data_IF_512185808307
#
_entry.id   IF_512185808307
#
_cell.length_a   1.000
_cell.length_b   1.000
_cell.length_c   1.000
_cell.angle_alpha   90.00
_cell.angle_beta   90.00
_cell.angle_gamma   90.00
#
_symmetry.space_group_name_H-M   'P 1'
#
loop_
_entity.id
_entity.type
_entity.pdbx_description
1 polymer ?
#
# COMPACT_ATOMS: atom_id res chain seq x y z
N UNK A 1 -25.33 -14.38 16.72
CA UNK A 1 -25.00 -14.00 15.25
C UNK A 1 -24.08 -15.43 14.52
N UNK A 2 -24.90 -15.52 13.75
CA UNK A 2 -24.67 -17.38 12.97
C UNK A 2 -23.48 -17.22 12.33
N UNK A 3 -22.70 -18.34 12.22
CA UNK A 3 -21.61 -18.91 11.52
C UNK A 3 -21.34 -17.90 10.56
N UNK A 4 -22.49 -17.66 9.66
CA UNK A 4 -22.37 -16.94 8.09
C UNK A 4 -21.71 -15.01 8.90
N UNK A 5 -23.04 -14.90 9.40
CA UNK A 5 -22.47 -13.25 10.14
C UNK A 5 -20.83 -13.33 10.91
N UNK A 6 -20.18 -14.77 11.33
CA UNK A 6 -19.14 -14.56 12.18
C UNK A 6 -18.38 -14.19 10.94
N UNK A 7 -18.13 -15.44 10.03
CA UNK A 7 -17.03 -15.62 9.06
C UNK A 7 -17.45 -14.08 8.31
N UNK A 8 -18.70 -13.80 8.10
CA UNK A 8 -18.46 -12.12 7.43
C UNK A 8 -17.90 -11.48 7.89
N UNK A 9 -18.24 -10.90 9.45
CA UNK A 9 -17.60 -9.70 10.07
C UNK A 9 -15.84 -9.96 10.10
N UNK A 10 -15.63 -11.57 9.87
CA UNK A 10 -13.89 -11.08 9.97
C UNK A 10 -12.82 -11.00 9.30
N UNK A 11 -13.94 -10.37 7.72
CA UNK A 11 -13.35 -10.42 6.31
C UNK A 11 -12.69 -9.12 6.54
N UNK A 12 -11.60 -8.75 5.70
CA UNK A 12 -11.65 -7.28 4.99
C UNK A 12 -10.93 -7.50 3.96
N UNK A 13 -11.26 -6.97 2.88
CA UNK A 13 -11.20 -6.46 1.67
C UNK A 13 -10.62 -5.57 1.30
N UNK A 14 -9.98 -5.05 0.67
CA UNK A 14 -9.33 -3.91 0.35
C UNK A 14 -8.07 -4.41 -1.32
N UNK A 15 -8.37 -2.96 -1.58
CA UNK A 15 -6.82 -2.84 -2.87
C UNK A 15 -5.89 -1.50 -2.49
N UNK A 16 -4.46 -1.82 -2.66
CA UNK A 16 -3.38 -0.87 -2.62
C UNK A 16 -3.62 -0.23 -3.85
N UNK A 17 -4.04 1.38 -3.62
CA UNK A 17 -4.00 2.03 -4.95
C UNK A 17 -2.48 3.15 -5.37
N UNK A 18 -1.70 3.28 -5.87
CA UNK A 18 -0.60 4.42 -5.92
C UNK A 18 -0.47 5.04 -7.44
N UNK A 19 0.09 5.98 -7.43
CA UNK A 19 0.66 6.30 -8.77
C UNK A 19 2.44 5.12 -8.63
N UNK A 20 2.51 5.03 -9.82
CA UNK A 20 4.09 4.37 -10.36
C UNK A 20 5.01 4.49 -9.49
N UNK A 21 5.77 3.56 -9.00
CA UNK A 21 7.25 3.71 -8.10
C UNK A 21 6.67 4.42 -6.72
N UNK A 22 5.35 4.91 -6.35
CA UNK A 22 4.72 5.12 -5.30
C UNK A 22 5.58 3.96 -4.03
N UNK A 23 5.54 2.85 -4.47
CA UNK A 23 6.33 1.79 -3.37
C UNK A 23 5.60 1.12 -3.03
N UNK A 24 3.65 0.54 -4.05
CA UNK A 24 2.61 -0.24 -3.85
C UNK A 24 3.63 -1.63 -3.56
N UNK A 25 4.27 -2.46 -4.15
CA UNK A 25 4.69 -3.43 -4.48
C UNK A 25 5.66 -3.84 -2.94
N UNK A 26 6.48 -2.85 -3.05
CA UNK A 26 6.90 -3.48 -1.39
C UNK A 26 6.26 -2.85 -0.25
N UNK A 27 4.97 -2.25 0.04
CA UNK A 27 4.32 -2.26 0.78
C UNK A 27 3.27 -3.63 0.55
N UNK A 28 2.76 -4.26 -0.37
CA UNK A 28 2.01 -5.57 -0.70
C UNK A 28 2.97 -6.60 0.14
N UNK A 29 4.40 -6.67 -0.44
CA UNK A 29 5.24 -7.32 -0.04
C UNK A 29 5.49 -7.33 1.50
N UNK A 30 5.50 -5.98 2.25
CA UNK A 30 4.98 -6.04 3.81
C UNK A 30 4.63 -6.60 4.38
N UNK A 31 3.24 -5.88 4.25
CA UNK A 31 1.93 -6.52 4.07
C UNK A 31 1.68 -7.98 4.26
N UNK A 32 1.78 -8.55 3.57
CA UNK A 32 2.22 -10.05 3.29
C UNK A 32 2.93 -11.00 4.73
N UNK A 33 4.20 -10.22 4.63
CA UNK A 33 5.12 -10.64 5.24
C UNK A 33 5.01 -10.47 6.78
N UNK A 34 4.04 -9.95 7.50
CA UNK A 34 3.35 -8.90 8.86
C UNK A 34 1.97 -9.91 8.88
N UNK A 35 1.51 -10.78 8.00
CA UNK A 35 0.39 -11.33 7.66
C UNK A 35 0.88 -13.04 8.13
N UNK A 36 2.16 -13.22 8.20
CA UNK A 36 2.10 -15.18 7.84
C UNK A 36 2.43 -15.41 6.91
N UNK A 37 2.04 -14.60 5.55
CA UNK A 37 2.54 -15.18 4.25
C UNK A 37 3.81 -14.97 3.74
N UNK A 38 4.96 -15.83 4.45
CA UNK A 38 6.42 -15.71 3.88
C UNK A 38 6.17 -16.41 2.63
N UNK A 39 6.04 -17.24 2.28
CA UNK A 39 5.99 -17.82 0.96
C UNK A 39 5.60 -16.70 -0.38
N UNK A 40 4.34 -16.35 0.16
CA UNK A 40 3.75 -15.06 -0.78
C UNK A 40 4.60 -14.06 -0.99
N UNK A 41 5.07 -13.71 0.32
CA UNK A 41 5.90 -12.09 0.30
C UNK A 41 7.20 -12.75 -0.23
N UNK A 42 7.65 -13.80 -0.22
CA UNK A 42 8.97 -14.45 -1.10
C UNK A 42 9.19 -14.08 -2.47
N UNK A 43 8.39 -14.65 -2.91
CA UNK A 43 7.67 -14.57 -4.51
C UNK A 43 7.80 -12.98 -5.26
N UNK A 44 6.76 -12.08 -4.09
CA UNK A 44 7.27 -11.02 -5.18
C UNK A 44 8.20 -10.22 -4.77
N UNK A 45 9.05 -10.59 -3.81
CA UNK A 45 10.63 -10.35 -4.11
C UNK A 45 11.56 -10.66 -4.71
N UNK A 46 11.25 -11.72 -5.57
CA UNK A 46 11.59 -12.53 -6.22
C UNK A 46 11.36 -12.19 -7.76
N UNK A 47 10.16 -11.56 -7.91
CA UNK A 47 9.73 -10.76 -9.07
C UNK A 47 10.92 -9.81 -9.28
N UNK A 48 10.46 -8.77 -7.87
CA UNK A 48 11.78 -7.55 -8.02
C UNK A 48 12.94 -7.66 -8.11
N UNK A 49 13.80 -9.24 -7.74
CA UNK A 49 14.90 -9.65 -7.85
C UNK A 49 15.79 -10.44 -9.04
N UNK A 50 14.18 -10.35 -10.10
CA UNK A 50 14.87 -10.83 -11.18
C UNK A 50 15.01 -12.55 -11.54
N UNK A 51 14.56 -13.31 -10.30
CA UNK A 51 14.71 -14.79 -10.58
C UNK A 51 13.67 -15.34 -11.69
N UNK A 52 13.75 -16.26 -11.87
CA UNK A 52 13.01 -16.83 -13.42
C UNK A 52 11.82 -17.75 -13.11
N UNK A 53 10.58 -17.38 -13.48
CA UNK A 53 9.72 -17.92 -13.57
C UNK A 53 8.95 -18.62 -15.11
N UNK A 54 8.17 -19.88 -14.87
CA UNK A 54 8.11 -21.08 -15.83
C UNK A 54 6.95 -20.72 -16.89
N UNK A 55 6.60 -19.36 -17.19
CA UNK A 55 5.51 -19.40 -18.20
C UNK A 55 5.72 -17.87 -18.75
N UNK A 56 5.82 -17.82 -20.32
CA UNK A 56 5.61 -17.08 -21.14
C UNK A 56 5.31 -15.38 -20.73
N UNK A 57 3.90 -15.63 -19.92
CA UNK A 57 3.32 -14.68 -19.55
C UNK A 57 4.31 -13.69 -18.60
N UNK A 58 5.29 -14.71 -17.72
CA UNK A 58 5.87 -14.23 -16.84
C UNK A 58 7.28 -13.39 -17.18
N UNK A 59 7.27 -13.61 -18.42
CA UNK A 59 8.50 -13.44 -19.44
C UNK A 59 8.45 -11.70 -20.00
N UNK A 60 6.99 -11.55 -19.83
CA UNK A 60 6.74 -10.25 -20.81
C UNK A 60 6.67 -9.44 -19.59
N UNK A 61 6.12 -9.70 -18.03
CA UNK A 61 6.24 -9.11 -16.81
C UNK A 61 7.75 -8.58 -16.81
N UNK A 62 8.45 -9.20 -16.58
CA UNK A 62 9.92 -9.36 -16.28
C UNK A 62 10.44 -8.16 -17.28
N UNK A 63 10.18 -8.37 -18.33
CA UNK A 63 10.75 -7.37 -19.65
C UNK A 63 10.55 -6.10 -19.51
N UNK A 64 9.17 -6.07 -19.40
CA UNK A 64 8.71 -4.79 -18.69
C UNK A 64 8.69 -3.72 -17.32
N UNK A 65 8.87 -4.79 -16.68
CA UNK A 65 9.27 -4.07 -15.15
C UNK A 65 7.55 -3.77 -14.18
N UNK A 66 6.91 -4.43 -14.85
CA UNK A 66 5.75 -3.93 -14.46
C UNK A 66 4.72 -5.68 -14.62
N UNK A 67 3.97 -5.41 -13.47
CA UNK A 67 2.97 -5.92 -13.18
C UNK A 67 1.69 -5.94 -13.97
N UNK A 68 0.90 -7.01 -14.72
CA UNK A 68 0.32 -6.99 -16.13
C UNK A 68 -1.26 -8.49 -15.38
N UNK A 69 -1.11 -8.74 -14.28
CA UNK A 69 -2.32 -9.30 -13.86
C UNK A 69 -3.00 -8.86 -12.83
N UNK A 70 -4.19 -8.73 -12.14
CA UNK A 70 -4.70 -8.48 -10.82
C UNK A 70 -4.76 -9.87 -10.25
N UNK A 71 -3.78 -9.93 -9.28
CA UNK A 71 -3.40 -11.10 -8.03
C UNK A 71 -4.57 -10.82 -6.73
N UNK A 72 -5.20 -11.72 -6.38
CA UNK A 72 -5.96 -11.95 -5.09
C UNK A 72 -4.95 -12.23 -3.90
N UNK A 73 -4.73 -11.99 -2.72
CA UNK A 73 -3.96 -12.34 -1.82
C UNK A 73 -4.97 -12.66 -0.07
N UNK A 74 -4.86 -13.42 -0.19
CA UNK A 74 -5.71 -13.87 1.68
C UNK A 74 -4.39 -14.33 2.18
N UNK A 75 -4.91 -13.59 3.67
CA UNK A 75 -3.84 -14.31 4.59
C UNK A 75 -4.53 -13.61 5.53
N UNK A 76 -3.68 -14.20 6.79
CA UNK A 76 -4.49 -14.03 8.47
C UNK A 76 -3.78 -12.90 9.13
N UNK A 77 -4.69 -12.08 9.55
CA UNK A 77 -4.16 -10.71 10.33
C UNK A 77 -4.66 -10.23 11.97
N UNK A 78 -4.42 -10.89 13.39
CA UNK A 78 -4.72 -10.16 14.36
C UNK A 78 -6.19 -10.97 14.14
N UNK A 79 -6.60 -12.16 13.65
CA UNK A 79 -7.57 -13.05 13.99
C UNK A 79 -9.07 -12.18 13.12
N UNK A 80 -8.49 -11.59 11.55
CA UNK A 80 -9.11 -11.47 10.46
C UNK A 80 -8.54 -12.00 9.26
N UNK A 81 -9.61 -12.06 8.86
CA UNK A 81 -8.83 -12.82 7.08
C UNK A 81 -9.12 -11.39 6.16
N UNK A 82 -7.65 -11.21 5.97
CA UNK A 82 -7.60 -9.94 4.89
C UNK A 82 -7.18 -10.34 3.64
N UNK A 83 -7.97 -10.09 2.79
CA UNK A 83 -7.62 -10.37 1.32
C UNK A 83 -7.33 -8.94 0.33
N UNK A 84 -5.96 -9.31 0.00
CA UNK A 84 -5.56 -7.91 -0.66
C UNK A 84 -5.80 -8.07 -2.19
N UNK A 85 -6.26 -7.31 -2.53
CA UNK A 85 -6.61 -7.19 -4.19
C UNK A 85 -4.96 -6.18 -4.86
N UNK A 86 -4.27 -6.92 -5.51
CA UNK A 86 -3.05 -5.45 -6.08
C UNK A 86 -3.64 -5.18 -7.76
N UNK A 87 -3.58 -4.15 -7.63
CA UNK A 87 -4.42 -3.38 -9.21
C UNK A 87 -2.75 -3.02 -9.95
N UNK A 88 -2.85 -3.85 -11.18
CA UNK A 88 -1.98 -2.95 -12.15
C UNK A 88 -1.67 -1.52 -11.49
N UNK A 89 -0.33 -1.39 -11.76
CA UNK A 89 0.15 -0.27 -11.44
C UNK A 89 0.74 0.72 -13.12
N UNK A 90 1.00 0.25 -14.18
CA UNK A 90 1.39 0.65 -15.31
C UNK A 90 -0.28 1.53 -15.99
N UNK A 91 0.79 2.50 -16.99
CA UNK A 91 -0.55 3.29 -17.61
C UNK A 91 -1.81 2.88 -17.89
N UNK A 92 -0.69 1.68 -19.12
CA UNK A 92 -1.68 0.55 -20.09
C UNK A 92 -2.72 -0.38 -19.43
N UNK A 93 -2.71 -0.48 -18.51
CA UNK A 93 -4.27 -1.23 -17.29
C UNK A 93 -5.24 -0.29 -16.47
N UNK A 94 -5.80 0.55 -17.49
CA UNK A 94 -6.95 1.64 -16.89
C UNK A 94 -7.83 0.68 -16.40
N UNK A 95 -8.71 0.14 -17.02
CA UNK A 95 -9.37 -0.77 -16.70
C UNK A 95 -9.52 -1.62 -15.64
N UNK A 96 -8.86 -2.68 -15.92
CA UNK A 96 -8.50 -3.53 -14.66
C UNK A 96 -8.38 -3.47 -13.72
N UNK A 97 -7.61 -1.88 -13.48
CA UNK A 97 -7.73 -1.16 -11.78
C UNK A 97 -8.99 -1.11 -11.85
N UNK A 98 -9.88 -0.42 -12.40
CA UNK A 98 -10.92 0.47 -11.83
C UNK A 98 -12.01 -0.75 -11.43
N UNK A 99 -11.88 -1.99 -12.80
CA UNK A 99 -13.01 -3.10 -11.88
C UNK A 99 -12.16 -3.91 -10.75
N UNK A 100 -11.36 -4.03 -10.42
CA UNK A 100 -10.48 -4.07 -9.08
C UNK A 100 -11.00 -3.63 -7.97
N UNK A 101 -10.95 -1.79 -7.79
CA UNK A 101 -11.83 -1.30 -6.92
C UNK A 101 -13.20 -1.24 -6.74
N UNK A 102 -13.97 -2.03 -7.90
CA UNK A 102 -15.29 -2.20 -7.71
C UNK A 102 -15.74 -3.41 -6.90
N UNK A 103 -14.51 -4.41 -6.36
CA UNK A 103 -14.32 -5.66 -5.84
C UNK A 103 -14.00 -6.03 -3.81
N UNK A 104 -13.77 -4.40 -4.25
CA UNK A 104 -13.01 -4.01 -2.59
C UNK A 104 -14.01 -3.40 -1.62
N UNK A 105 -14.32 -3.14 -0.31
CA UNK A 105 -14.72 -2.60 0.50
C UNK A 105 -14.09 -1.42 0.82
N UNK A 106 -12.77 -1.26 0.66
CA UNK A 106 -11.71 -0.25 0.88
C UNK A 106 -10.70 0.10 0.26
N UNK A 107 -9.89 1.44 0.08
CA UNK A 107 -8.63 1.02 -0.65
C UNK A 107 -7.47 1.91 0.71
N UNK A 108 -6.09 1.43 0.22
CA UNK A 108 -4.56 1.52 0.69
C UNK A 108 -4.31 2.80 -0.30
N UNK A 109 -4.32 4.04 0.19
CA UNK A 109 -3.57 4.74 -0.82
C UNK A 109 -2.07 5.07 -0.27
N UNK A 110 -1.40 4.76 -1.44
CA UNK A 110 0.20 4.97 -1.27
C UNK A 110 0.29 6.22 -1.85
N UNK A 111 0.81 7.30 -1.32
CA UNK A 111 2.01 8.35 -1.57
C UNK A 111 3.42 8.21 -0.84
N UNK A 112 4.12 8.76 -2.36
CA UNK A 112 5.41 8.99 -2.08
C UNK A 112 5.64 10.52 -1.18
N UNK A 113 6.29 10.42 -0.53
CA UNK A 113 6.49 12.23 0.52
C UNK A 113 7.58 13.12 -0.42
N UNK A 114 7.90 12.87 -1.35
CA UNK A 114 9.16 13.45 -2.17
C UNK A 114 8.10 14.20 -3.31
N UNK A 115 6.87 13.38 -3.80
CA UNK A 115 6.61 13.63 -4.96
C UNK A 115 4.83 14.53 -4.83
N UNK A 116 4.43 13.64 -3.35
CA UNK A 116 2.70 14.35 -3.47
C UNK A 116 1.82 13.69 -4.50
N UNK A 117 0.89 14.58 -4.50
CA UNK A 117 -0.09 13.81 -5.32
C UNK A 117 0.11 14.33 -6.60
N UNK A 118 0.16 12.79 -7.82
CA UNK A 118 0.35 12.47 -8.49
C UNK A 118 -1.26 12.17 -9.56
N UNK A 119 -0.89 12.49 -10.84
CA UNK A 119 -2.12 12.04 -11.60
C UNK A 119 -2.78 10.87 -11.27
N UNK A 120 -2.26 9.82 -11.71
CA UNK A 120 -2.86 8.48 -11.66
C UNK A 120 -3.46 8.51 -10.14
N UNK A 121 -2.76 9.08 -9.25
CA UNK A 121 -3.60 8.84 -7.86
C UNK A 121 -4.62 10.00 -7.46
N UNK A 122 -4.99 11.12 -8.25
CA UNK A 122 -5.85 11.44 -8.92
C UNK A 122 -7.31 10.56 -9.44
N UNK A 123 -7.05 10.30 -10.48
CA UNK A 123 -7.86 9.22 -11.11
C UNK A 123 -8.24 8.29 -10.66
N UNK A 124 -7.57 7.70 -9.62
CA UNK A 124 -7.92 6.11 -8.62
C UNK A 124 -8.47 6.73 -7.66
N UNK A 125 -8.78 7.74 -7.25
CA UNK A 125 -9.27 9.14 -6.09
C UNK A 125 -10.78 8.80 -6.64
N UNK A 126 -10.81 9.45 -7.81
CA UNK A 126 -12.20 9.58 -8.84
C UNK A 126 -13.25 8.04 -8.56
N UNK A 127 -12.27 6.94 -9.17
CA UNK A 127 -12.92 5.78 -8.92
C UNK A 127 -13.54 5.26 -7.89
N UNK A 128 -12.52 5.62 -6.82
CA UNK A 128 -13.03 5.17 -5.12
C UNK A 128 -14.26 6.48 -4.78
N UNK A 129 -14.30 7.15 -5.45
CA UNK A 129 -15.52 7.93 -5.05
C UNK A 129 -16.86 7.79 -5.54
N UNK A 130 -16.75 7.10 -6.47
CA UNK A 130 -17.95 6.64 -6.96
C UNK A 130 -19.09 5.66 -6.49
N UNK A 131 -18.18 5.23 -5.56
CA UNK A 131 -18.38 4.24 -4.74
C UNK A 131 -18.36 4.43 -3.34
N UNK A 132 -18.18 5.55 -2.92
CA UNK A 132 -17.98 6.21 -1.34
C UNK A 132 -16.79 5.29 -0.75
N UNK A 133 -16.14 4.57 -1.28
CA UNK A 133 -14.95 3.53 -0.97
C UNK A 133 -14.09 4.71 0.07
N UNK A 134 -13.85 4.16 1.20
CA UNK A 134 -13.29 4.24 2.49
C UNK A 134 -11.73 4.11 2.04
N UNK A 135 -11.41 5.39 2.62
CA UNK A 135 -9.52 5.28 2.39
C UNK A 135 -8.54 5.41 3.25
N UNK A 136 -7.73 4.76 3.44
CA UNK A 136 -6.77 4.93 4.42
C UNK A 136 -5.19 5.48 3.51
N UNK A 137 -4.91 6.38 4.24
CA UNK A 137 -3.86 7.04 3.67
C UNK A 137 -2.22 6.43 3.74
N UNK A 138 -1.15 6.13 3.66
CA UNK A 138 0.16 5.80 4.00
C UNK A 138 1.12 6.62 2.84
N UNK A 139 1.56 7.51 3.97
CA UNK A 139 3.27 8.35 3.21
C UNK A 139 4.39 7.48 3.12
N UNK A 140 5.02 6.98 2.08
CA UNK A 140 5.78 6.50 1.97
C UNK A 140 7.49 7.34 1.64
N UNK A 141 8.42 6.26 2.29
CA UNK A 141 9.60 7.10 1.47
C UNK A 141 10.07 7.94 2.22
N UNK A 142 9.53 8.17 4.34
CA UNK A 142 10.14 8.73 4.89
C UNK A 142 11.64 8.98 5.01
N UNK A 143 12.64 7.86 4.80
CA UNK A 143 13.61 7.32 4.69
C UNK A 143 14.29 8.83 3.61
N UNK A 144 13.87 9.02 2.96
CA UNK A 144 14.18 10.35 1.82
C UNK A 144 13.64 11.49 2.34
N UNK A 145 14.10 12.69 2.14
CA UNK A 145 13.70 14.06 2.06
C UNK A 145 12.73 14.06 1.01
N UNK A 146 11.87 15.16 1.17
CA UNK A 146 10.73 15.42 0.48
C UNK A 146 9.62 16.13 0.62
N UNK A 147 8.38 16.86 0.64
CA UNK A 147 7.32 17.81 1.18
C UNK A 147 7.27 17.75 2.35
N UNK A 148 6.94 18.67 3.18
CA UNK A 148 6.63 18.47 4.45
C UNK A 148 5.36 18.35 4.80
N UNK A 149 5.02 17.67 5.79
CA UNK A 149 4.24 17.01 6.49
C UNK A 149 2.64 17.73 6.18
N UNK A 150 2.56 19.07 6.80
CA UNK A 150 1.58 19.49 6.41
C UNK A 150 0.90 20.25 5.15
N UNK A 151 2.14 20.66 4.54
CA UNK A 151 1.74 20.85 3.06
C UNK A 151 1.68 19.37 2.42
N UNK A 152 1.77 18.44 2.53
CA UNK A 152 1.50 17.15 2.12
C UNK A 152 0.09 16.91 2.28
N UNK A 153 -0.42 17.24 3.72
CA UNK A 153 -1.46 17.08 4.13
C UNK A 153 -2.85 18.15 3.38
N UNK A 154 -1.98 19.39 3.23
CA UNK A 154 -3.01 20.35 2.43
C UNK A 154 -3.27 20.06 0.84
N UNK A 155 -2.02 19.68 0.56
CA UNK A 155 -1.85 19.07 -1.15
C UNK A 155 -3.38 17.46 -1.08
N UNK A 156 -2.88 16.56 -0.11
CA UNK A 156 -4.07 15.66 0.09
C UNK A 156 -5.47 16.21 -0.11
N UNK A 157 -5.56 17.20 0.76
CA UNK A 157 -6.85 17.97 1.08
C UNK A 157 -7.42 18.62 0.21
N UNK A 158 -6.80 19.35 -0.54
CA UNK A 158 -6.81 20.04 -1.48
C UNK A 158 -7.44 19.37 -3.30
N UNK A 159 -6.58 18.70 -3.53
CA UNK A 159 -6.06 18.21 -4.59
C UNK A 159 -7.34 16.52 -4.70
N UNK A 160 -7.36 15.56 -3.54
CA UNK A 160 -7.97 14.76 -3.55
C UNK A 160 -9.66 14.79 -3.09
N UNK A 161 -9.69 16.14 -2.44
CA UNK A 161 -11.08 16.51 -2.12
C UNK A 161 -11.37 15.47 -1.03
N UNK A 162 -10.57 15.35 0.27
CA UNK A 162 -10.76 13.78 1.01
C UNK A 162 -10.49 15.11 2.06
N UNK A 163 -10.64 15.21 3.59
CA UNK A 163 -10.60 15.54 4.45
C UNK A 163 -9.38 14.33 5.16
N UNK A 164 -8.79 14.86 5.70
CA UNK A 164 -7.32 14.22 6.37
C UNK A 164 -7.53 14.17 7.89
N UNK A 165 -7.36 13.26 8.50
CA UNK A 165 -6.91 12.61 9.89
C UNK A 165 -5.69 11.69 9.88
N UNK A 166 -5.18 12.38 10.76
CA UNK A 166 -3.75 12.06 11.12
C UNK A 166 -3.05 11.07 12.00
N UNK A 167 -3.30 9.65 12.13
CA UNK A 167 -2.74 9.09 12.86
C UNK A 167 -1.89 8.67 13.61
N UNK A 168 -0.45 9.02 12.68
CA UNK A 168 0.63 9.04 13.14
C UNK A 168 1.04 10.39 12.06
N UNK A 169 2.11 10.64 12.85
CA UNK A 169 3.06 12.19 13.16
C UNK A 169 4.32 11.69 12.76
N UNK A 170 5.17 12.22 11.55
CA UNK A 170 6.75 11.40 11.25
C UNK A 170 7.74 12.56 12.13
N UNK A 171 8.62 11.96 13.04
CA UNK A 171 9.82 12.73 13.70
C UNK A 171 10.67 13.16 12.91
N UNK A 172 11.26 14.00 11.80
CA UNK A 172 12.28 14.26 10.80
C UNK A 172 12.06 13.69 9.48
N UNK A 173 12.50 13.62 8.70
CA UNK A 173 12.73 13.17 7.43
C UNK A 173 14.28 12.49 7.15
N UNK A 174 14.32 11.95 5.87
CA UNK A 174 15.68 11.41 5.28
C UNK A 174 16.54 10.88 6.18
N UNK A 175 17.85 11.74 6.29
CA UNK A 175 18.73 11.54 7.42
C UNK A 175 18.01 11.81 9.17
N UNK A 176 17.39 12.79 8.88
CA UNK A 176 16.90 12.99 9.77
C UNK A 176 15.80 12.31 11.09
N UNK A 177 15.21 11.39 10.03
CA UNK A 177 14.23 10.15 10.36
C UNK A 177 14.46 9.62 11.71
N UNK A 178 13.49 10.07 12.72
CA UNK A 178 14.06 9.66 14.34
C UNK A 178 12.48 8.33 14.65
N UNK A 179 11.82 8.83 13.97
CA UNK A 179 10.14 7.95 14.41
C UNK A 179 8.80 8.29 13.35
N UNK A 180 7.90 7.85 14.58
CA UNK A 180 6.81 8.30 14.28
C UNK A 180 6.32 8.53 15.74
N UNK A 181 5.54 9.78 16.04
CA UNK A 181 4.10 9.58 17.23
C UNK A 181 3.12 9.31 17.09
N UNK A 182 2.36 8.37 17.24
CA UNK A 182 0.80 8.14 16.99
C UNK A 182 -0.39 8.92 17.95
N UNK A 183 -1.01 9.24 17.17
CA UNK A 183 -1.90 10.62 18.30
C UNK A 183 -2.75 9.92 18.97
N UNK A 184 -3.60 9.28 18.79
CA UNK A 184 -4.44 8.85 19.74
C UNK A 184 -3.82 7.87 20.37
N UNK A 185 -2.21 7.30 20.64
CA UNK A 185 -1.84 6.42 22.00
C UNK A 185 -1.00 6.72 23.02
N UNK A 186 -0.64 8.61 22.48
CA UNK A 186 0.25 9.31 22.99
C UNK A 186 1.97 8.57 22.99
N UNK A 187 2.54 8.01 22.17
CA UNK A 187 3.28 7.23 22.39
C UNK A 187 4.25 7.50 21.14
N UNK A 188 5.80 7.45 21.24
CA UNK A 188 6.60 7.28 19.74
C UNK A 188 7.04 6.27 19.87
N UNK A 189 6.95 5.98 18.57
CA UNK A 189 7.69 4.90 17.62
C UNK A 189 8.67 5.01 16.95
N UNK A 190 10.08 4.73 17.88
CA UNK A 190 11.64 4.58 17.35
C UNK A 190 11.87 4.16 15.80
N UNK A 191 12.08 4.73 14.90
CA UNK A 191 12.70 4.41 13.71
C UNK A 191 14.20 3.89 13.68
N UNK A 192 14.54 2.35 13.64
CA UNK A 192 15.49 1.67 13.48
C UNK A 192 16.40 0.99 12.22
N UNK A 193 17.22 1.75 11.55
CA UNK A 193 17.69 1.82 10.43
C UNK A 193 18.09 0.39 10.11
N UNK A 194 17.62 -0.62 8.75
CA UNK A 194 17.63 -1.79 8.75
C UNK A 194 19.39 -2.40 8.76
N UNK A 195 20.45 -1.92 8.91
CA UNK A 195 21.87 -2.15 9.72
C UNK A 195 21.53 -2.60 10.39
N UNK A 196 20.52 -2.33 11.71
CA UNK A 196 20.70 -3.19 13.22
C UNK A 196 19.53 -4.30 13.23
N UNK A 197 19.05 -4.99 11.85
CA UNK A 197 17.96 -6.10 11.86
C UNK A 197 18.32 -7.24 11.50
N UNK A 198 20.11 -7.94 11.84
CA UNK A 198 20.39 -8.76 11.76
C UNK A 198 20.64 -9.96 12.77
N UNK A 199 20.36 -9.19 13.89
CA UNK A 199 20.42 -10.46 15.20
C UNK A 199 19.03 -10.80 15.85
N UNK A 200 17.75 -10.13 15.52
CA UNK A 200 16.32 -11.13 16.03
C UNK A 200 15.39 -12.02 15.08
N UNK A 201 16.24 -12.68 14.66
CA UNK A 201 15.14 -13.58 13.84
C UNK A 201 16.04 -15.27 14.29
#
# INVERSE_FOLDING_TARGET
>A
MTELQQETARRRTFAIISHPDAGKTTMTEKVLLFGGAIQLAGTIKGRKAGRHATSDWMTMEKERGISVTSSVMQFPYNGRIVNLLDTPGHEDFSEDTYRVLTAVDSALMVIDVAKGVEERTINLMEVCRLRDTPIMTFINKLDREGKEPIELLDEVETVLKIKCAPITWPIGMGKRLKGIYHLYEDKVILYKPSTERRQDY
#
